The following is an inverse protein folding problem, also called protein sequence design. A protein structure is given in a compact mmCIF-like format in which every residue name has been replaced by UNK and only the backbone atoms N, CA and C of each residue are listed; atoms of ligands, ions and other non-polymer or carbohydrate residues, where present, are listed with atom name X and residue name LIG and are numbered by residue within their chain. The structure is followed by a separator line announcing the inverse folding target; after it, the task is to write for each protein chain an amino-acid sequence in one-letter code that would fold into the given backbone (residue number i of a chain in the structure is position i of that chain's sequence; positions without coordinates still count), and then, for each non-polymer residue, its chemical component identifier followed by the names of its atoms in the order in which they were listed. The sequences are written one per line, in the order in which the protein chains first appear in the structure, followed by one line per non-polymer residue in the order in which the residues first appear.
data_IF_170771809402
#
_entry.id   IF_170771809402
#
_cell.length_a   1.000
_cell.length_b   1.000
_cell.length_c   1.000
_cell.angle_alpha   90.00
_cell.angle_beta   90.00
_cell.angle_gamma   90.00
#
_symmetry.space_group_name_H-M   'P 1'
#
loop_
_entity.id
_entity.type
_entity.pdbx_description
1 polymer ?
#
# COMPACT_ATOMS: atom_id res chain seq x y z
N UNK A 1 1.90 -5.67 -18.47
CA UNK A 1 2.78 -4.72 -18.51
C UNK A 1 2.23 -3.33 -16.83
N UNK A 2 3.79 -3.28 -16.41
CA UNK A 2 3.56 -2.36 -14.92
C UNK A 2 2.37 -1.28 -15.62
N UNK A 3 1.80 -0.61 -14.39
CA UNK A 3 0.78 0.28 -14.03
C UNK A 3 0.96 1.20 -13.29
N UNK A 4 0.57 2.74 -13.08
CA UNK A 4 1.32 3.84 -12.30
C UNK A 4 -0.15 3.71 -11.48
N UNK A 5 -0.19 3.50 -10.04
CA UNK A 5 -1.52 3.86 -9.44
C UNK A 5 -1.32 4.64 -8.39
N UNK A 6 -1.82 5.61 -8.19
CA UNK A 6 -2.20 6.16 -6.44
C UNK A 6 -3.05 5.60 -5.58
N UNK A 7 -2.01 5.24 -4.37
CA UNK A 7 -3.01 4.55 -3.39
C UNK A 7 -3.33 5.46 -2.45
N UNK A 8 -4.69 5.83 -2.46
CA UNK A 8 -5.61 6.28 -1.05
C UNK A 8 -6.21 5.68 0.17
N UNK A 9 -5.87 5.85 1.62
CA UNK A 9 -6.94 5.20 2.25
C UNK A 9 -8.44 6.11 2.40
N UNK A 10 -9.25 4.80 2.09
CA UNK A 10 -10.70 5.61 2.15
C UNK A 10 -11.23 5.97 3.72
N UNK A 11 -10.56 5.47 4.86
CA UNK A 11 -10.40 5.78 5.90
C UNK A 11 -9.80 7.05 6.21
N UNK A 12 -8.82 7.39 6.07
CA UNK A 12 -7.79 8.29 6.56
C UNK A 12 -7.77 9.95 5.26
N UNK A 13 -7.82 8.99 3.78
CA UNK A 13 -7.71 10.17 2.72
C UNK A 13 -6.10 10.07 2.86
N UNK A 14 -5.47 9.39 3.55
CA UNK A 14 -4.00 9.70 3.29
C UNK A 14 -3.03 8.66 2.17
N UNK A 15 -2.61 9.07 0.84
CA UNK A 15 -1.52 8.39 -0.03
C UNK A 15 -0.56 7.67 0.82
N UNK A 16 -0.13 6.58 0.08
CA UNK A 16 1.07 6.00 0.61
C UNK A 16 2.41 6.99 -0.69
N UNK A 17 3.22 7.63 -0.17
CA UNK A 17 4.16 8.49 -0.83
C UNK A 17 5.36 7.43 -0.87
N UNK A 18 6.37 8.25 -1.80
CA UNK A 18 7.74 7.49 -2.01
C UNK A 18 8.34 8.64 -2.50
N UNK A 19 9.64 9.11 -2.59
CA UNK A 19 10.78 9.61 -2.67
C UNK A 19 11.85 9.17 -3.28
N UNK A 20 12.62 9.87 -4.22
CA UNK A 20 13.72 9.11 -4.80
C UNK A 20 14.97 9.53 -3.86
N UNK A 21 14.50 9.89 -2.87
CA UNK A 21 15.60 9.48 -1.26
C UNK A 21 15.33 8.38 -0.65
N UNK A 22 14.28 7.56 -0.97
CA UNK A 22 13.78 7.06 -0.18
C UNK A 22 15.11 5.44 0.16
N UNK A 23 15.39 4.56 1.33
CA UNK A 23 16.24 4.06 1.26
C UNK A 23 16.13 2.60 2.19
N UNK A 24 16.81 1.39 1.84
CA UNK A 24 16.28 0.30 2.59
C UNK A 24 15.88 -0.14 3.78
N UNK A 25 15.07 -0.56 4.10
CA UNK A 25 14.64 -0.42 5.81
C UNK A 25 14.11 1.07 6.19
N UNK A 26 13.82 1.95 5.34
CA UNK A 26 12.89 3.43 5.61
C UNK A 26 11.88 2.53 5.54
N UNK A 27 11.00 2.77 6.82
CA UNK A 27 9.52 2.81 6.81
C UNK A 27 8.78 3.67 5.93
N UNK A 28 7.87 3.10 5.26
CA UNK A 28 6.52 3.67 4.37
C UNK A 28 6.01 4.86 4.62
N UNK A 29 5.97 5.43 4.49
CA UNK A 29 5.18 6.84 4.61
C UNK A 29 3.82 6.77 4.29
N UNK A 30 3.19 7.59 4.97
CA UNK A 30 1.88 8.04 3.84
C UNK A 30 1.82 9.80 4.01
N UNK A 31 0.99 10.20 3.22
CA UNK A 31 1.17 11.83 3.37
C UNK A 31 -1.01 12.62 3.28
N UNK A 32 -1.43 13.51 3.62
CA UNK A 32 -2.34 14.06 3.72
C UNK A 32 -3.01 14.40 2.30
N UNK A 33 -4.20 13.40 1.65
CA UNK A 33 -4.61 13.91 0.44
C UNK A 33 -5.74 14.81 0.66
N UNK A 34 -6.18 15.25 1.28
CA UNK A 34 -7.03 16.32 1.88
C UNK A 34 -6.96 17.48 1.19
N UNK A 35 -5.56 18.00 0.56
CA UNK A 35 -5.25 19.31 -0.09
C UNK A 35 -5.41 18.73 -1.47
N UNK A 36 -5.28 17.40 -2.20
CA UNK A 36 -5.33 17.10 -3.63
C UNK A 36 -3.90 15.85 -3.41
N UNK A 37 -3.32 15.60 -4.45
CA UNK A 37 -2.78 14.25 -4.56
C UNK A 37 -1.14 15.04 -3.99
N UNK A 38 -0.85 13.83 -2.89
CA UNK A 38 0.76 15.12 -2.44
C UNK A 38 1.45 14.14 -3.74
N UNK A 39 3.25 14.91 -3.61
CA UNK A 39 3.88 14.63 -4.34
C UNK A 39 4.20 13.35 -3.96
N UNK A 40 5.13 12.58 -5.10
CA UNK A 40 5.43 11.18 -4.40
C UNK A 40 4.43 10.06 -4.45
N UNK A 41 3.19 10.27 -4.38
CA UNK A 41 2.23 9.30 -4.32
C UNK A 41 1.72 8.53 -5.48
N UNK A 42 2.74 8.61 -6.29
CA UNK A 42 2.82 7.65 -7.73
C UNK A 42 3.51 6.39 -6.99
N UNK A 43 2.75 4.81 -7.66
CA UNK A 43 3.40 3.75 -6.79
C UNK A 43 3.21 3.16 -8.40
N UNK A 44 4.79 2.02 -8.84
CA UNK A 44 4.30 1.35 -9.76
C UNK A 44 3.85 -0.56 -9.70
N UNK A 45 2.84 -0.90 -10.03
CA UNK A 45 2.76 -1.78 -9.90
C UNK A 45 3.11 -2.77 -10.82
N UNK A 46 3.58 -3.67 -10.49
CA UNK A 46 4.12 -4.87 -11.82
C UNK A 46 3.05 -4.95 -13.16
N UNK A 47 1.67 -5.20 -12.49
CA UNK A 47 0.73 -5.44 -13.28
C UNK A 47 -0.76 -4.60 -13.57
N UNK A 48 -1.16 -4.08 -14.27
CA UNK A 48 -2.90 -3.44 -14.33
C UNK A 48 -3.50 -4.76 -13.00
N UNK A 49 -4.37 -3.58 -12.32
CA UNK A 49 -5.37 -4.20 -11.48
C UNK A 49 -6.60 -5.05 -12.58
N UNK A 50 -6.94 -6.01 -12.38
CA UNK A 50 -8.10 -6.93 -13.12
C UNK A 50 -9.12 -6.61 -11.86
N UNK A 51 -10.52 -6.76 -12.26
CA UNK A 51 -11.62 -6.72 -11.48
C UNK A 51 -11.62 -8.29 -11.15
N UNK A 52 -10.55 -9.01 -10.65
CA UNK A 52 -10.09 -9.88 -9.70
C UNK A 52 -9.07 -9.65 -9.30
N UNK A 53 -8.61 -10.93 -7.87
CA UNK A 53 -7.63 -10.62 -7.27
C UNK A 53 -6.44 -11.08 -8.19
N UNK A 54 -5.58 -10.22 -7.88
CA UNK A 54 -4.06 -9.82 -8.73
C UNK A 54 -3.02 -9.73 -7.88
N UNK A 55 -2.00 -10.64 -8.06
CA UNK A 55 -0.60 -10.81 -7.70
C UNK A 55 0.54 -9.52 -7.86
N UNK A 56 0.38 -9.03 -7.63
CA UNK A 56 1.50 -7.43 -7.90
C UNK A 56 3.11 -7.67 -6.91
N UNK A 57 3.89 -6.89 -7.28
CA UNK A 57 4.76 -6.12 -6.57
C UNK A 57 4.43 -4.98 -6.90
N UNK A 58 5.13 -3.68 -5.58
CA UNK A 58 4.27 -2.49 -5.84
C UNK A 58 6.16 -1.58 -5.30
N UNK A 59 6.14 -1.03 -6.30
CA UNK A 59 7.24 -0.08 -6.10
C UNK A 59 7.74 1.42 -6.24
N UNK A 60 7.83 2.07 -5.34
CA UNK A 60 8.52 3.79 -4.97
C UNK A 60 8.89 4.37 -5.72
N UNK A 61 9.53 5.97 -6.03
CA UNK A 61 10.06 6.59 -6.79
C UNK A 61 11.26 6.54 -6.95
N UNK A 62 11.61 5.53 -6.02
CA UNK A 62 13.31 5.54 -5.51
C UNK A 62 13.44 4.01 -6.24
N UNK A 63 12.80 2.97 -6.80
CA UNK A 63 12.70 2.08 -7.48
C UNK A 63 13.00 0.84 -6.22
N UNK A 64 12.17 0.95 -4.97
CA UNK A 64 12.63 0.23 -3.90
C UNK A 64 11.21 -0.57 -3.90
N UNK A 65 11.09 -1.66 -3.32
CA UNK A 65 9.32 -2.04 -3.29
C UNK A 65 9.07 -2.21 -1.52
N UNK A 66 7.43 -2.04 -2.03
CA UNK A 66 6.73 -2.20 -0.39
C UNK A 66 7.15 -3.41 0.51
N UNK A 67 7.40 -3.41 1.46
CA UNK A 67 7.86 -5.15 2.06
C UNK A 67 7.59 -4.71 3.25
N UNK A 68 6.80 -6.06 3.51
CA UNK A 68 7.34 -6.44 5.19
C UNK A 68 8.71 -6.69 5.55
N UNK A 69 8.56 -6.05 7.05
CA UNK A 69 9.84 -6.61 7.79
C UNK A 69 10.02 -7.97 8.60
N UNK A 70 11.39 -8.61 8.74
CA UNK A 70 10.99 -10.01 8.95
C UNK A 70 10.44 -10.12 10.07
N UNK A 71 9.86 -11.62 10.22
CA UNK A 71 8.31 -11.86 11.30
C UNK A 71 7.52 -11.25 11.23
N UNK A 72 7.04 -10.25 10.13
CA UNK A 72 5.73 -9.32 10.34
C UNK A 72 4.30 -10.26 10.66
N UNK A 73 4.00 -9.16 12.23
CA UNK A 73 2.69 -9.66 12.91
C UNK A 73 1.95 -8.31 12.61
N UNK A 74 0.38 -8.15 12.93
CA UNK A 74 -0.27 -6.63 13.58
C UNK A 74 0.59 -6.03 13.72
N UNK A 75 0.11 -5.09 13.23
CA UNK A 75 0.82 -3.70 13.89
C UNK A 75 2.48 -3.39 13.39
N UNK A 76 3.00 -4.25 12.56
CA UNK A 76 4.23 -4.38 11.76
C UNK A 76 4.27 -3.49 10.37
N UNK A 77 5.14 -2.65 10.59
CA UNK A 77 5.11 -1.13 9.78
C UNK A 77 5.84 -1.95 8.64
N UNK A 78 5.83 -1.26 7.50
CA UNK A 78 6.02 -1.29 5.95
C UNK A 78 6.82 -0.72 5.93
N UNK A 79 8.38 -1.36 4.79
CA UNK A 79 9.38 -0.54 4.54
C UNK A 79 9.77 -1.12 3.60
N UNK A 80 10.49 0.26 2.99
CA UNK A 80 10.99 -0.44 1.59
C UNK A 80 12.30 -1.03 1.58
N UNK A 81 11.98 -1.75 0.34
CA UNK A 81 13.31 -3.00 0.02
C UNK A 81 13.68 -3.22 -1.18
N UNK A 82 14.99 -3.54 -1.29
CA UNK A 82 15.36 -4.12 -2.30
C UNK A 82 15.24 -4.93 -3.16
N UNK A 83 14.01 -6.18 -2.32
CA UNK A 83 13.71 -7.11 -2.71
C UNK A 83 12.29 -7.22 -2.99
N UNK A 84 11.98 -7.51 -3.72
CA UNK A 84 10.26 -7.51 -4.31
C UNK A 84 9.73 -8.57 -3.33
N UNK A 85 8.59 -7.60 -2.80
CA UNK A 85 7.30 -8.39 -2.16
C UNK A 85 6.34 -8.68 -2.76
N UNK A 86 5.78 -10.05 -3.01
CA UNK A 86 4.16 -10.35 -3.56
C UNK A 86 3.18 -10.06 -2.47
N UNK A 87 2.14 -9.01 -3.50
CA UNK A 87 1.05 -8.34 -2.60
C UNK A 87 -0.37 -8.79 -3.56
N UNK A 88 -1.47 -8.90 -2.89
CA UNK A 88 -2.32 -9.82 -3.73
C UNK A 88 -3.28 -8.59 -3.12
N UNK A 89 -3.71 -7.95 -4.38
CA UNK A 89 -4.72 -6.48 -4.66
C UNK A 89 -5.91 -7.36 -5.02
N UNK A 90 -7.11 -7.11 -4.33
CA UNK A 90 -8.55 -7.76 -4.30
C UNK A 90 -9.41 -6.56 -4.52
N UNK A 91 -9.87 -7.09 -5.68
CA UNK A 91 -10.88 -6.27 -5.84
C UNK A 91 -11.97 -6.59 -6.68
N UNK A 92 -13.77 -6.97 -6.32
CA UNK A 92 -14.74 -7.84 -6.67
C UNK A 92 -15.50 -6.72 -7.67
N UNK A 93 -14.95 -6.36 -8.25
CA UNK A 93 -15.88 -5.17 -9.86
C UNK A 93 -15.68 -4.03 -9.32
N UNK A 94 -16.17 -3.48 -8.57
CA UNK A 94 -16.20 -1.84 -8.13
C UNK A 94 -15.97 -1.04 -6.89
N UNK A 95 -15.60 -2.51 -5.88
CA UNK A 95 -15.52 -1.95 -4.42
C UNK A 95 -14.12 -0.67 -4.61
N UNK A 96 -13.87 -0.60 -3.51
CA UNK A 96 -12.52 -0.46 -2.94
C UNK A 96 -11.43 -1.70 -2.35
N UNK A 97 -9.99 -1.42 -2.81
CA UNK A 97 -9.08 -2.49 -2.95
C UNK A 97 -9.06 -2.37 -1.60
N UNK A 98 -8.48 -4.18 -1.39
CA UNK A 98 -7.79 -4.54 -0.25
C UNK A 98 -6.25 -5.17 -0.57
N UNK A 99 -5.14 -4.83 0.24
CA UNK A 99 -3.79 -5.10 -0.08
C UNK A 99 -3.69 -6.02 0.77
N UNK A 100 -2.94 -7.44 0.77
CA UNK A 100 -2.89 -8.70 0.98
C UNK A 100 -1.37 -8.94 1.11
N UNK A 101 -0.39 -9.55 1.76
CA UNK A 101 0.63 -9.75 1.85
C UNK A 101 0.67 -11.31 1.23
N UNK A 102 0.85 -11.71 0.15
CA UNK A 102 0.69 -12.97 -0.35
C UNK A 102 0.44 -14.28 0.78
N UNK A 103 -0.77 -15.01 0.91
CA UNK A 103 -0.46 -15.90 2.14
C UNK A 103 -0.31 -15.82 2.73
N UNK A 104 -0.50 -14.47 3.72
CA UNK A 104 -0.51 -13.95 4.97
C UNK A 104 -2.12 -13.48 5.16
N UNK A 105 -2.91 -13.71 6.07
CA UNK A 105 -3.74 -12.89 6.80
C UNK A 105 -3.68 -11.62 7.56
N UNK A 106 -3.33 -10.62 6.41
CA UNK A 106 -2.40 -9.19 7.07
C UNK A 106 -2.64 -8.13 5.83
N UNK A 107 -3.19 -7.33 6.45
CA UNK A 107 -3.90 -6.41 5.80
C UNK A 107 -3.29 -4.80 6.15
N UNK A 108 -2.94 -4.05 4.57
CA UNK A 108 -2.60 -2.95 4.51
C UNK A 108 -3.26 -1.96 5.69
N UNK A 109 -2.91 -1.21 5.69
CA UNK A 109 -3.52 -0.14 7.02
C UNK A 109 -2.79 0.82 7.56
N UNK A 110 -3.43 1.86 7.53
CA UNK A 110 -2.77 3.44 7.96
C UNK A 110 -3.90 4.26 8.40
N UNK A 111 -3.55 4.84 9.63
CA UNK A 111 -4.60 5.46 10.55
C UNK A 111 -3.95 7.05 11.25
N UNK A 112 -5.37 7.53 11.80
CA UNK A 112 -4.71 8.61 12.61
C UNK A 112 -4.16 8.29 13.60
N UNK A 113 -3.96 7.75 14.05
CA UNK A 113 -3.85 6.89 15.99
C UNK A 113 -2.23 6.53 15.83
N UNK A 114 -1.50 6.07 14.59
CA UNK A 114 -0.35 5.83 14.07
C UNK A 114 0.48 6.38 13.12
N UNK A 115 -0.25 7.94 12.93
CA UNK A 115 0.51 8.52 12.17
C UNK A 115 1.17 8.07 10.36
N UNK A 116 1.91 9.27 9.88
CA UNK A 116 1.93 9.22 8.62
C UNK A 116 3.04 7.70 8.37
N UNK A 117 2.48 7.01 8.30
CA UNK A 117 3.14 5.17 8.41
C UNK A 117 1.92 4.19 7.89
N UNK A 118 2.50 3.07 7.05
CA UNK A 118 1.70 2.19 6.48
C UNK A 118 2.05 1.26 7.73
N UNK A 119 1.10 0.40 8.05
CA UNK A 119 1.36 -0.59 8.57
C UNK A 119 0.87 -1.72 8.32
N UNK A 120 0.72 -3.11 9.08
CA UNK A 120 -0.43 -4.68 9.08
C UNK A 120 -1.09 -4.81 9.59
N UNK A 121 -2.06 -4.89 9.77
CA UNK A 121 -3.08 -5.54 10.55
C UNK A 121 -4.19 -7.00 10.47
N UNK A 122 -4.11 -7.53 11.35
CA UNK A 122 -4.34 -8.99 11.25
C UNK A 122 -6.17 -9.22 10.70
N UNK A 123 -6.53 -9.89 9.73
CA UNK A 123 -7.90 -9.99 9.25
C UNK A 123 -9.00 -9.75 11.14
N UNK A 124 -8.63 -10.64 11.67
CA UNK A 124 -9.42 -10.73 12.65
C UNK A 124 -9.64 -9.15 13.98
N UNK A 125 -8.47 -8.10 13.30
CA UNK A 125 -8.46 -7.08 14.02
C UNK A 125 -8.93 -5.73 12.84
N UNK A 126 -9.16 -6.40 11.72
CA UNK A 126 -10.17 -5.15 10.87
C UNK A 126 -11.25 -4.59 11.48
N UNK A 127 -11.61 -3.41 11.65
CA UNK A 127 -12.94 -2.70 11.92
C UNK A 127 -13.03 -1.78 10.73
N UNK A 128 -14.26 -2.12 10.20
CA UNK A 128 -15.05 -1.21 8.96
C UNK A 128 -14.43 -1.28 7.51
N UNK A 129 -14.07 -0.52 7.74
CA UNK A 129 -13.67 -0.20 6.34
C UNK A 129 -11.96 0.61 6.33
N UNK A 130 -10.99 0.14 7.16
CA UNK A 130 -10.08 0.72 7.82
C UNK A 130 -9.08 0.47 6.95
N UNK A 131 -9.25 -1.19 6.34
CA UNK A 131 -7.91 -1.77 5.04
C UNK A 131 -8.22 -1.32 4.05
N UNK A 132 -9.22 -0.58 3.47
CA UNK A 132 -9.75 -0.73 2.55
C UNK A 132 -9.11 0.87 1.39
N UNK A 133 -8.61 0.65 0.26
CA UNK A 133 -8.05 1.83 -0.50
C UNK A 133 -8.33 1.79 -1.79
N UNK A 134 -8.52 3.61 -2.45
CA UNK A 134 -8.94 3.68 -3.73
C UNK A 134 -7.41 3.88 -4.63
N UNK A 135 -7.67 3.18 -5.17
CA UNK A 135 -6.32 2.79 -6.71
C UNK A 135 -6.91 3.63 -7.17
N UNK A 136 -5.87 4.20 -7.98
CA UNK A 136 -6.12 5.32 -9.25
C UNK A 136 -5.14 5.40 -10.21
N UNK A 137 -6.02 5.17 -11.60
CA UNK A 137 -4.60 4.96 -12.25
C UNK A 137 -4.17 6.50 -12.66
N UNK A 138 -2.91 6.73 -12.54
CA UNK A 138 -1.69 7.63 -13.21
C UNK A 138 -1.39 7.48 -14.47
N UNK A 139 -1.87 8.53 -15.64
CA UNK A 139 -0.93 8.18 -17.15
C UNK A 139 0.45 8.89 -16.51
#
# INVERSE_FOLDING_TARGET
MPQNYTSQSLATKYYITSTKCDVPGQIVATADGNGGIPEGATLTFSQALQPAITDVTIQGLSGLYVALPPNAISGSKLVWSSTPATWQVNTTQTGPYVIVPKGQDLYLYTGNDIGPIVQVKSGGQIQGKENHWTLTTVD
#
